data_IF_604669055061
#
_entry.id   IF_604669055061
#
_cell.length_a   1.000
_cell.length_b   1.000
_cell.length_c   1.000
_cell.angle_alpha   90.00
_cell.angle_beta   90.00
_cell.angle_gamma   90.00
#
_symmetry.space_group_name_H-M   'P 1'
#
loop_
_entity.id
_entity.type
_entity.pdbx_description
1 polymer ?
#
# COMPACT_ATOMS: atom_id res chain seq x y z
N UNK A 1 -8.77 -2.63 -18.23
CA UNK A 1 -10.29 -3.16 -17.99
C UNK A 1 -9.85 -3.43 -16.09
N UNK A 2 -10.04 -2.85 -15.07
CA UNK A 2 -10.12 -2.65 -13.60
C UNK A 2 -10.66 -4.24 -12.88
N UNK A 3 -9.92 -4.49 -11.85
CA UNK A 3 -9.97 -5.65 -11.23
C UNK A 3 -11.47 -5.87 -10.87
N UNK A 4 -12.07 -6.86 -10.35
CA UNK A 4 -13.08 -7.91 -10.20
C UNK A 4 -13.69 -7.24 -8.70
N UNK A 5 -12.30 -6.98 -8.23
CA UNK A 5 -12.70 -7.00 -6.46
C UNK A 5 -13.67 -5.25 -6.02
N UNK A 6 -14.45 -5.24 -5.93
CA UNK A 6 -15.21 -4.21 -5.07
C UNK A 6 -14.46 -3.41 -4.44
N UNK A 7 -13.84 -4.15 -3.17
CA UNK A 7 -13.03 -3.38 -2.41
C UNK A 7 -11.79 -2.00 -2.84
N UNK A 8 -11.18 -3.07 -3.65
CA UNK A 8 -10.17 -2.68 -4.71
C UNK A 8 -10.24 -2.04 -5.52
N UNK A 9 -11.90 -1.85 -6.17
CA UNK A 9 -12.16 -0.60 -7.27
C UNK A 9 -12.34 0.85 -6.53
N UNK A 10 -13.10 0.80 -5.11
CA UNK A 10 -13.19 1.36 -4.00
C UNK A 10 -11.79 2.30 -3.47
N UNK A 11 -11.21 1.37 -3.14
CA UNK A 11 -9.74 2.27 -2.49
C UNK A 11 -9.51 3.15 -3.68
N UNK A 12 -9.09 2.24 -5.10
CA UNK A 12 -8.56 3.45 -6.00
C UNK A 12 -9.33 4.35 -6.39
N UNK A 13 -10.59 4.56 -6.63
CA UNK A 13 -11.55 5.79 -6.78
C UNK A 13 -11.41 6.58 -5.87
N UNK A 14 -11.23 6.05 -4.02
CA UNK A 14 -11.05 7.02 -2.66
C UNK A 14 -9.63 7.46 -3.31
N UNK A 15 -8.20 7.14 -3.52
CA UNK A 15 -7.11 7.29 -3.77
C UNK A 15 -7.41 8.66 -4.51
N UNK A 16 -8.02 8.73 -6.05
CA UNK A 16 -8.26 9.49 -6.63
C UNK A 16 -8.85 11.11 -6.09
N UNK A 17 -9.82 10.71 -5.68
CA UNK A 17 -10.79 11.53 -4.86
C UNK A 17 -10.15 12.38 -3.71
N UNK A 18 -8.91 11.85 -3.18
CA UNK A 18 -8.32 12.67 -2.18
C UNK A 18 -7.21 13.02 -3.04
N UNK A 19 -7.25 13.25 -4.14
CA UNK A 19 -5.96 13.79 -4.63
C UNK A 19 -4.55 13.05 -4.86
N UNK A 20 -4.50 11.64 -4.57
CA UNK A 20 -3.24 11.05 -4.80
C UNK A 20 -2.96 10.43 -6.37
N UNK A 21 -2.28 11.12 -7.21
CA UNK A 21 -1.86 11.34 -8.15
C UNK A 21 -0.82 10.30 -8.98
N UNK A 22 -0.01 10.18 -7.75
CA UNK A 22 1.37 8.93 -7.49
C UNK A 22 1.17 7.92 -6.77
N UNK A 23 1.38 6.61 -7.45
CA UNK A 23 2.21 5.38 -6.89
C UNK A 23 3.31 4.61 -6.62
N UNK A 24 4.02 4.47 -6.05
CA UNK A 24 5.37 3.97 -5.95
C UNK A 24 4.94 2.16 -5.74
N UNK A 25 4.92 1.52 -6.43
CA UNK A 25 4.29 0.16 -6.65
C UNK A 25 5.58 -1.09 -6.16
N UNK A 26 5.15 -2.02 -5.27
CA UNK A 26 6.13 -2.93 -5.67
C UNK A 26 5.56 -4.15 -6.73
N UNK A 27 6.16 -4.92 -6.69
CA UNK A 27 5.84 -6.74 -7.09
C UNK A 27 5.22 -7.29 -6.38
N UNK A 28 4.17 -8.23 -6.36
CA UNK A 28 4.06 -9.26 -5.80
C UNK A 28 2.29 -9.80 -6.29
N UNK A 29 2.12 -10.92 -5.70
CA UNK A 29 1.22 -12.08 -6.24
C UNK A 29 -0.56 -11.37 -5.45
N UNK A 30 -0.21 -11.32 -3.99
CA UNK A 30 -1.28 -10.56 -3.06
C UNK A 30 -2.01 -9.45 -3.50
N UNK A 31 -0.74 -7.99 -3.65
CA UNK A 31 -1.09 -7.03 -4.09
C UNK A 31 -1.41 -6.26 -5.86
N UNK A 32 -1.42 -7.93 -6.47
CA UNK A 32 -1.59 -8.06 -7.39
C UNK A 32 -2.83 -7.18 -8.44
N UNK A 33 -4.42 -7.12 -7.84
CA UNK A 33 -5.22 -6.58 -8.14
C UNK A 33 -5.21 -5.25 -7.66
N UNK A 34 -4.59 -4.56 -6.53
CA UNK A 34 -4.16 -3.30 -6.75
C UNK A 34 -3.28 -2.35 -7.34
N UNK A 35 -2.11 -2.83 -7.23
CA UNK A 35 -1.51 -2.64 -8.46
C UNK A 35 -1.90 -2.43 -9.92
N UNK A 36 -2.60 -3.58 -10.53
CA UNK A 36 -3.16 -3.48 -11.77
C UNK A 36 -4.74 -2.31 -12.06
N UNK A 37 -4.51 -1.98 -10.56
CA UNK A 37 -5.79 -1.10 -10.81
C UNK A 37 -4.68 0.28 -10.99
N UNK A 38 -4.28 0.77 -9.70
CA UNK A 38 -3.67 1.95 -9.65
C UNK A 38 -2.70 1.90 -11.38
N UNK A 39 -2.29 0.80 -11.93
CA UNK A 39 -1.49 1.45 -13.37
C UNK A 39 -2.32 1.78 -14.16
N UNK A 40 -3.82 0.90 -14.44
CA UNK A 40 -4.53 1.21 -15.33
C UNK A 40 -5.81 2.26 -15.15
N UNK A 41 -5.36 2.98 -14.32
CA UNK A 41 -6.27 4.14 -13.58
C UNK A 41 -5.74 5.46 -14.39
N UNK A 42 -5.82 6.30 -15.28
CA UNK A 42 -5.55 7.32 -16.46
C UNK A 42 -5.15 8.61 -15.11
N UNK A 43 -5.72 8.77 -14.01
CA UNK A 43 -5.62 9.42 -13.14
C UNK A 43 -4.36 9.17 -11.94
N UNK A 44 -3.71 8.13 -12.17
CA UNK A 44 -2.34 7.75 -11.17
C UNK A 44 -1.36 7.20 -12.23
N UNK A 45 0.16 7.94 -11.89
CA UNK A 45 0.93 7.39 -12.40
C UNK A 45 1.78 6.50 -11.52
N UNK A 46 2.25 5.41 -12.00
CA UNK A 46 2.69 4.38 -11.33
C UNK A 46 4.34 4.20 -11.62
N UNK A 47 5.43 4.06 -10.31
CA UNK A 47 6.60 4.18 -10.58
C UNK A 47 6.91 2.83 -9.84
N UNK A 48 7.80 1.78 -10.40
CA UNK A 48 7.51 0.15 -10.37
C UNK A 48 9.56 0.39 -9.49
N UNK A 49 8.87 -0.35 -8.33
CA UNK A 49 10.40 -0.73 -7.79
C UNK A 49 10.42 -1.41 -6.91
N UNK A 50 11.50 -2.45 -7.08
CA UNK A 50 11.55 -3.97 -6.83
C UNK A 50 11.38 -3.69 -4.94
N UNK A 51 12.74 -3.30 -4.54
CA UNK A 51 13.03 -3.39 -3.30
C UNK A 51 12.18 -2.46 -2.17
N UNK A 52 10.86 -2.77 -1.49
CA UNK A 52 10.29 -2.13 -0.61
C UNK A 52 11.01 -1.56 0.23
N UNK A 53 12.00 -1.57 0.74
CA UNK A 53 12.15 0.02 1.52
C UNK A 53 13.11 0.64 0.76
N UNK A 54 13.58 0.38 -0.74
CA UNK A 54 13.76 1.59 -1.39
C UNK A 54 12.38 2.10 -1.88
N UNK A 55 11.99 1.06 -1.94
CA UNK A 55 10.53 1.92 -2.83
C UNK A 55 9.66 3.02 -1.90
N UNK A 56 10.11 2.41 -0.17
CA UNK A 56 9.59 3.43 0.58
C UNK A 56 10.07 5.06 0.66
N UNK A 57 11.67 4.57 0.73
CA UNK A 57 11.99 6.07 0.59
C UNK A 57 12.41 6.86 -0.57
N UNK A 58 11.83 6.03 -1.99
CA UNK A 58 11.16 6.80 -3.22
C UNK A 58 9.90 7.45 -3.05
N UNK A 59 8.91 6.86 -2.66
CA UNK A 59 7.94 7.54 -2.13
C UNK A 59 7.70 8.68 -1.33
N UNK A 60 8.64 8.49 -0.13
CA UNK A 60 8.81 9.28 0.86
C UNK A 60 9.60 11.04 -0.27
N UNK A 61 10.54 10.72 -0.77
CA UNK A 61 11.28 11.93 -1.44
C UNK A 61 10.53 12.13 -2.41
N UNK A 62 9.56 11.33 -3.05
CA UNK A 62 8.62 12.27 -4.28
C UNK A 62 7.78 13.31 -3.55
N UNK A 63 7.11 12.38 -1.89
CA UNK A 63 6.18 13.54 -1.09
C UNK A 63 6.81 15.03 -0.95
N UNK A 64 7.86 14.64 -0.82
CA UNK A 64 9.13 15.85 -0.50
C UNK A 64 9.00 16.80 -1.32
N UNK A 65 9.14 16.51 -2.73
CA UNK A 65 9.91 17.43 -3.72
C UNK A 65 8.15 17.67 -4.09
N UNK A 66 7.45 16.77 -4.07
CA UNK A 66 5.54 17.31 -4.76
C UNK A 66 5.06 18.13 -3.88
N UNK A 67 5.35 18.26 -2.38
CA UNK A 67 4.62 18.53 -1.31
C UNK A 67 3.02 17.71 -1.63
N UNK A 68 3.19 16.81 -2.25
CA UNK A 68 1.96 15.84 -2.20
C UNK A 68 2.08 14.17 -1.32
N UNK A 69 0.61 13.29 -1.21
CA UNK A 69 0.78 12.64 -0.81
C UNK A 69 1.01 11.82 -1.71
N UNK A 70 1.91 10.72 -1.58
CA UNK A 70 2.15 9.62 -2.58
C UNK A 70 1.68 8.23 -1.93
N UNK A 71 0.75 7.75 -2.89
CA UNK A 71 0.35 6.01 -2.60
C UNK A 71 1.84 5.16 -2.64
N UNK A 72 2.33 3.88 -1.54
CA UNK A 72 2.89 3.06 -1.44
C UNK A 72 2.45 1.35 -1.67
N UNK A 73 2.80 1.34 -2.21
CA UNK A 73 1.88 -0.10 -2.71
C UNK A 73 2.77 -1.72 -2.54
N UNK A 74 2.45 -2.32 -1.57
CA UNK A 74 3.31 -3.58 -1.16
C UNK A 74 2.65 -4.68 -1.27
N UNK A 75 3.69 -6.15 -1.22
CA UNK A 75 2.74 -7.42 -1.20
C UNK A 75 2.40 -7.43 0.45
N UNK A 76 1.95 -8.56 0.81
CA UNK A 76 2.12 -9.01 2.26
C UNK A 76 3.51 -9.61 2.89
N UNK A 77 3.18 -10.15 4.57
CA UNK A 77 4.12 -10.37 5.23
C UNK A 77 5.39 -9.36 5.39
N UNK A 78 6.58 -9.86 5.00
CA UNK A 78 7.67 -8.82 5.10
C UNK A 78 8.19 -7.71 4.27
N UNK A 79 7.54 -8.24 3.25
CA UNK A 79 7.16 -6.33 2.36
C UNK A 79 6.54 -5.21 2.94
N UNK A 80 5.38 -5.51 3.95
CA UNK A 80 4.82 -4.72 4.74
C UNK A 80 6.08 -4.08 6.45
N UNK A 81 6.77 -5.09 6.44
CA UNK A 81 7.85 -4.71 7.33
C UNK A 81 9.12 -3.91 6.67
N UNK A 82 9.72 -4.13 5.54
CA UNK A 82 10.22 -3.37 4.93
C UNK A 82 10.47 -1.75 4.99
N UNK A 83 9.34 -1.80 4.65
CA UNK A 83 8.50 0.19 4.70
C UNK A 83 8.60 0.69 5.86
N UNK A 84 8.76 -0.21 6.91
CA UNK A 84 8.96 0.53 8.33
C UNK A 84 9.60 1.74 8.38
N UNK A 85 10.69 1.67 7.93
CA UNK A 85 12.27 3.08 8.02
C UNK A 85 11.25 3.99 7.45
N UNK A 86 10.53 4.12 6.62
CA UNK A 86 10.25 5.25 5.21
C UNK A 86 9.03 5.77 5.98
N UNK A 87 8.27 4.76 7.02
CA UNK A 87 6.98 5.39 7.53
C UNK A 87 7.46 6.19 8.43
N UNK A 88 8.36 5.34 9.42
CA UNK A 88 8.63 6.45 10.56
C UNK A 88 9.44 7.59 10.67
N UNK A 89 10.19 7.88 9.70
CA UNK A 89 11.00 8.80 8.98
C UNK A 89 9.64 9.94 7.92
N UNK A 90 8.50 9.69 7.66
CA UNK A 90 7.44 9.89 6.45
C UNK A 90 6.91 11.25 7.84
N UNK A 91 6.59 10.12 9.25
CA UNK A 91 5.81 10.54 10.16
C UNK A 91 6.13 11.35 11.17
N UNK A 92 7.83 11.34 11.19
CA UNK A 92 8.41 12.75 11.98
C UNK A 92 8.64 13.87 11.62
N UNK A 93 8.73 13.54 9.81
CA UNK A 93 8.88 15.07 8.69
C UNK A 93 7.56 15.20 8.75
N UNK A 94 6.63 15.00 8.86
CA UNK A 94 4.77 15.34 8.92
C UNK A 94 4.56 15.25 7.23
N UNK A 95 5.33 14.20 6.72
CA UNK A 95 4.80 13.73 5.44
C UNK A 95 3.81 13.07 5.12
N UNK A 96 2.75 13.29 3.81
CA UNK A 96 1.69 12.12 3.38
C UNK A 96 2.43 10.65 2.91
N UNK A 97 2.16 9.74 3.53
CA UNK A 97 2.26 8.61 2.71
C UNK A 97 1.06 7.74 2.96
N UNK A 98 0.48 7.18 1.87
CA UNK A 98 -0.82 6.29 2.24
C UNK A 98 0.32 5.10 1.67
N UNK A 99 0.19 4.39 2.68
CA UNK A 99 1.14 2.60 2.73
C UNK A 99 -0.18 1.86 2.17
N UNK A 100 0.21 1.07 1.43
CA UNK A 100 -1.17 -0.01 0.90
C UNK A 100 -0.60 -1.33 0.82
N UNK A 101 -1.37 -2.24 1.64
CA UNK A 101 -0.26 -3.59 1.57
C UNK A 101 -1.83 -4.71 1.25
N UNK A 102 -0.88 -5.70 0.46
CA UNK A 102 -1.62 -6.95 0.50
C UNK A 102 -1.86 -7.60 1.41
N UNK A 103 -2.68 -8.50 1.60
CA UNK A 103 -2.70 -9.32 3.24
C UNK A 103 -3.60 -10.63 2.84
N UNK A 104 -3.43 -11.60 4.13
CA UNK A 104 -4.38 -12.93 3.68
C UNK A 104 -5.43 -12.66 4.29
N UNK A 105 -6.26 -14.05 3.83
CA UNK A 105 -7.57 -14.08 4.72
C UNK A 105 -7.06 -14.11 6.14
N UNK A 106 -7.77 -13.15 7.39
CA UNK A 106 -8.18 -13.66 9.07
C UNK A 106 -7.60 -15.00 8.98
N UNK A 107 -8.28 -16.09 8.58
CA UNK A 107 -8.11 -17.58 8.64
C UNK A 107 -7.23 -17.95 8.93
N UNK A 108 -5.97 -17.20 7.72
CA UNK A 108 -4.53 -17.88 7.36
C UNK A 108 -3.84 -17.26 7.91
N UNK A 109 -4.07 -16.07 8.94
CA UNK A 109 -2.67 -15.78 9.87
C UNK A 109 -2.87 -16.66 10.81
N UNK A 110 -1.55 -16.71 11.16
CA UNK A 110 -0.58 -17.79 12.69
C UNK A 110 -1.08 -18.99 12.12
N UNK A 111 -1.29 -19.80 10.79
CA UNK A 111 -1.28 -21.08 10.63
C UNK A 111 0.21 -21.36 9.58
N UNK A 112 1.06 -21.25 9.77
CA UNK A 112 2.57 -20.77 9.14
C UNK A 112 2.33 -21.16 7.83
N UNK A 113 1.14 -20.19 7.13
CA UNK A 113 1.40 -20.17 5.37
C UNK A 113 2.31 -19.03 4.98
N UNK A 114 3.03 -18.91 4.06
CA UNK A 114 4.08 -18.41 3.31
C UNK A 114 3.82 -16.64 3.02
N UNK A 115 4.31 -15.84 3.92
CA UNK A 115 4.35 -14.58 3.85
C UNK A 115 2.81 -14.33 4.64
N UNK A 116 2.88 -14.67 5.35
CA UNK A 116 1.52 -14.40 6.54
C UNK A 116 2.51 -13.84 8.20
N UNK A 117 1.95 -12.96 8.20
CA UNK A 117 2.18 -12.08 9.70
C UNK A 117 0.73 -10.85 10.18
N UNK A 118 1.20 -10.85 11.52
CA UNK A 118 0.13 -9.95 11.33
C UNK A 118 0.09 -8.58 11.38
N UNK A 119 -0.19 -8.08 10.24
CA UNK A 119 0.00 -7.14 9.36
C UNK A 119 -0.78 -5.92 9.96
N UNK A 120 -1.95 -5.90 11.06
CA UNK A 120 -2.62 -4.94 11.81
C UNK A 120 -1.97 -4.36 12.79
N UNK A 121 -1.42 -3.01 12.75
CA UNK A 121 -1.14 -2.36 13.67
C UNK A 121 0.88 -2.43 13.60
N UNK A 122 1.69 -3.14 12.87
CA UNK A 122 2.66 -3.63 12.83
C UNK A 122 3.39 -2.37 12.35
N UNK A 123 2.82 -0.93 12.36
CA UNK A 123 3.66 -0.06 11.61
C UNK A 123 3.51 1.07 13.04
N UNK A 124 2.70 1.17 13.68
CA UNK A 124 2.11 1.82 15.04
C UNK A 124 3.77 1.78 15.92
N UNK A 125 4.06 2.90 16.54
CA UNK A 125 3.43 3.99 16.84
C UNK A 125 3.65 5.07 15.22
N UNK A 126 3.92 4.36 14.23
CA UNK A 126 5.08 6.04 13.15
C UNK A 126 3.73 5.75 12.24
N UNK A 127 2.75 5.69 12.31
CA UNK A 127 1.39 5.90 11.43
C UNK A 127 0.48 6.87 12.23
N UNK A 128 -0.43 7.45 11.57
CA UNK A 128 -1.74 7.88 12.03
C UNK A 128 -3.00 7.40 12.29
N UNK A 129 -2.93 6.31 11.16
CA UNK A 129 -4.05 5.29 11.09
C UNK A 129 -3.72 4.08 10.71
N UNK A 130 -4.12 2.75 11.43
CA UNK A 130 -4.06 1.94 10.48
C UNK A 130 -5.35 1.41 9.92
N UNK A 131 -5.44 0.68 9.46
CA UNK A 131 -6.77 0.22 8.87
C UNK A 131 -6.76 -1.30 8.17
N UNK A 132 -7.80 -2.24 7.94
CA UNK A 132 -8.14 -3.36 7.42
C UNK A 132 -9.40 -3.11 7.05
N UNK A 133 -9.30 -3.22 5.34
CA UNK A 133 -10.27 -3.15 4.47
C UNK A 133 -10.80 -4.71 4.40
N UNK A 134 -12.53 -4.63 4.77
CA UNK A 134 -13.30 -5.77 4.84
C UNK A 134 -13.24 -6.76 3.14
N UNK A 135 -13.16 -7.95 3.45
CA UNK A 135 -12.85 -8.60 2.75
C UNK A 135 -14.06 -8.62 1.31
N UNK A 136 -14.08 -8.92 0.19
CA UNK A 136 -15.29 -8.34 -0.45
C UNK A 136 -16.17 -9.85 -0.05
N UNK A 137 -16.77 -10.05 0.49
CA UNK A 137 -17.77 -10.66 0.40
C UNK A 137 -18.36 -11.55 -1.20
N UNK A 138 -17.96 -12.69 -1.70
CA UNK A 138 -18.67 -13.55 -2.77
C UNK A 138 -20.21 -13.55 -2.36
N UNK A 139 -21.23 -13.13 -2.87
CA UNK A 139 -21.97 -13.30 -3.18
C UNK A 139 -22.39 -14.73 -4.52
#
# INVERSE_FOLDING_TARGET
MYSSKENVNILTALLVKFGISKAVVCPGSRNSPIVHNLCTCPDIECFPVTDERSAGFVALGMSLADNEPIALCVTSGSALLNVAPAAAEAFYQKRPLVIISGDRPAQWINQQDGQTLQQHGTLEPNVRKSVTLPEPHNE
#
